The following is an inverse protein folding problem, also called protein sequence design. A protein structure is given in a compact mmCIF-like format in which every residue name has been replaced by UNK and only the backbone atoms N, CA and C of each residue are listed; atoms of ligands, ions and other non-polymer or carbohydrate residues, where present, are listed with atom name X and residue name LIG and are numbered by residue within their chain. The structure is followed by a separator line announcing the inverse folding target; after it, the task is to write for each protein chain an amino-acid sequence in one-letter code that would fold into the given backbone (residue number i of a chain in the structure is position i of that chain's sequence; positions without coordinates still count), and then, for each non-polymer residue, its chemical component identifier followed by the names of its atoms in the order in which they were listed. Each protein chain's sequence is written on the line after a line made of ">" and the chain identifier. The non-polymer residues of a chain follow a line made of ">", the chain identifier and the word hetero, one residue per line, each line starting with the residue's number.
data_IF_397715261853
#
_entry.id   IF_397715261853
#
_cell.length_a   1.000
_cell.length_b   1.000
_cell.length_c   1.000
_cell.angle_alpha   90.00
_cell.angle_beta   90.00
_cell.angle_gamma   90.00
#
_symmetry.space_group_name_H-M   'P 1'
#
loop_
_entity.id
_entity.type
_entity.pdbx_description
1 polymer ?
#
# COMPACT_ATOMS: atom_id res chain seq x y z
N UNK A 1 15.54 -13.48 2.88
CA UNK A 1 14.32 -13.39 1.61
C UNK A 1 14.91 -13.01 1.02
N UNK A 2 14.29 -13.98 -0.50
CA UNK A 2 14.49 -13.02 -1.12
C UNK A 2 14.18 -11.49 -1.51
N UNK A 3 15.13 -10.63 -2.04
CA UNK A 3 15.13 -9.24 -1.82
C UNK A 3 13.53 -8.83 -2.08
N UNK A 4 12.74 -7.90 -1.85
CA UNK A 4 11.55 -7.67 -2.43
C UNK A 4 11.98 -6.50 -3.49
N UNK A 5 12.21 -6.49 -4.39
CA UNK A 5 12.29 -5.90 -5.47
C UNK A 5 11.50 -4.55 -5.91
N UNK A 6 11.31 -3.73 -5.59
CA UNK A 6 10.02 -2.32 -5.78
C UNK A 6 10.74 -1.93 -7.06
N UNK A 7 9.53 -2.06 -7.77
CA UNK A 7 9.56 -1.01 -8.95
C UNK A 7 9.17 0.49 -8.98
N UNK A 8 8.26 1.01 -8.29
CA UNK A 8 7.16 1.70 -7.84
C UNK A 8 6.65 1.91 -6.39
N UNK A 9 7.19 3.23 -5.88
CA UNK A 9 6.43 3.28 -4.38
C UNK A 9 5.37 4.86 -5.04
N UNK A 10 4.43 4.67 -4.50
CA UNK A 10 3.00 6.17 -4.07
C UNK A 10 2.83 6.19 -2.79
N UNK A 11 2.59 7.73 -2.34
CA UNK A 11 2.28 8.16 -1.29
C UNK A 11 0.84 9.32 -1.55
N UNK A 12 -0.16 8.80 -1.17
CA UNK A 12 -1.37 9.48 -1.47
C UNK A 12 -1.87 10.31 -0.14
N UNK A 13 -2.17 11.58 0.17
CA UNK A 13 -2.32 12.17 1.27
C UNK A 13 -3.47 13.04 0.86
N UNK A 14 -4.90 12.65 1.35
CA UNK A 14 -5.87 13.14 1.23
C UNK A 14 -6.86 13.98 2.41
N UNK A 15 -7.24 15.28 2.44
CA UNK A 15 -7.53 16.26 3.88
C UNK A 15 -8.79 16.19 3.14
N UNK A 16 -10.02 15.77 4.10
CA UNK A 16 -11.22 16.05 4.05
C UNK A 16 -11.79 17.01 4.73
N UNK A 17 -12.39 18.53 3.99
CA UNK A 17 -12.59 19.29 4.69
C UNK A 17 -14.37 19.07 5.06
N UNK A 18 -14.87 18.10 4.28
CA UNK A 18 -16.25 17.53 4.69
C UNK A 18 -16.92 16.61 3.89
N UNK A 19 -18.12 15.87 4.24
CA UNK A 19 -18.86 15.06 3.84
C UNK A 19 -20.14 14.84 3.88
N UNK A 20 -20.71 15.85 3.43
CA UNK A 20 -22.32 16.23 3.31
C UNK A 20 -23.04 17.03 4.86
N UNK A 21 -21.39 17.39 5.20
CA UNK A 21 -22.03 18.16 6.96
C UNK A 21 -21.50 19.75 6.24
N UNK A 22 -20.97 20.54 7.35
CA UNK A 22 -20.51 21.89 7.31
C UNK A 22 -18.69 21.52 7.14
N UNK A 23 -18.35 22.48 6.71
CA UNK A 23 -16.79 22.54 6.30
C UNK A 23 -16.07 22.73 8.23
N UNK A 24 -15.32 21.77 8.00
CA UNK A 24 -14.11 21.51 9.53
C UNK A 24 -12.96 22.63 9.22
N UNK A 25 -13.00 23.38 10.32
CA UNK A 25 -11.96 24.04 10.39
C UNK A 25 -10.38 23.28 10.28
N UNK A 26 -10.56 22.45 10.79
CA UNK A 26 -9.21 21.41 10.82
C UNK A 26 -9.62 19.87 9.57
N UNK A 27 -9.07 20.00 8.54
CA UNK A 27 -9.56 18.77 7.93
C UNK A 27 -9.06 17.20 8.66
N UNK A 28 -9.65 16.48 8.35
CA UNK A 28 -9.56 15.04 8.44
C UNK A 28 -8.35 14.81 7.53
N UNK A 29 -7.25 13.68 8.41
CA UNK A 29 -6.29 13.40 7.01
C UNK A 29 -6.10 12.12 6.63
N UNK A 30 -6.23 11.52 5.80
CA UNK A 30 -6.18 10.05 5.23
C UNK A 30 -4.56 10.25 4.40
N UNK A 31 -3.95 9.10 4.60
CA UNK A 31 -3.09 8.93 4.34
C UNK A 31 -2.61 7.57 3.63
N UNK A 32 -2.26 6.97 2.64
CA UNK A 32 -1.69 5.60 2.14
C UNK A 32 -0.49 5.56 1.70
N UNK A 33 0.39 4.49 2.02
CA UNK A 33 1.67 4.36 1.55
C UNK A 33 1.85 3.06 0.75
N UNK A 34 2.08 3.18 -0.44
CA UNK A 34 1.84 1.77 -1.33
C UNK A 34 3.54 1.35 -2.34
N UNK A 35 3.20 0.29 -2.07
CA UNK A 35 4.71 -0.67 -3.05
C UNK A 35 4.17 -1.20 -3.97
N UNK A 36 4.33 -1.37 -5.57
CA UNK A 36 4.56 -1.81 -6.24
C UNK A 36 5.88 -2.72 -6.78
N UNK A 37 5.35 -3.80 -5.90
CA UNK A 37 7.22 -5.23 -6.34
C UNK A 37 6.49 -6.35 -7.28
N UNK A 38 7.90 -6.56 -7.54
CA UNK A 38 7.93 -8.04 -8.67
C UNK A 38 7.29 -9.13 -8.01
N UNK A 39 6.29 -9.75 -8.17
CA UNK A 39 5.95 -11.07 -7.89
C UNK A 39 6.99 -12.03 -8.00
N UNK A 40 7.56 -13.11 -7.00
CA UNK A 40 8.24 -13.72 -7.09
C UNK A 40 7.82 -15.59 -7.54
N UNK A 41 6.51 -15.50 -6.95
CA UNK A 41 5.83 -16.56 -7.53
C UNK A 41 5.05 -16.46 -9.08
N UNK A 42 5.28 -15.12 -9.98
CA UNK A 42 4.36 -15.33 -11.28
C UNK A 42 4.92 -16.56 -12.15
N UNK A 43 3.56 -16.85 -12.64
CA UNK A 43 4.07 -18.02 -13.84
C UNK A 43 4.45 -19.20 -12.97
N UNK A 44 4.06 -19.68 -12.10
CA UNK A 44 3.99 -21.01 -11.01
C UNK A 44 3.68 -21.60 -10.35
N UNK A 45 3.09 -22.93 -10.08
CA UNK A 45 2.57 -22.98 -8.72
C UNK A 45 3.67 -23.31 -7.92
N UNK A 46 3.40 -22.63 -6.66
CA UNK A 46 4.32 -22.65 -5.64
C UNK A 46 3.66 -22.92 -4.17
N UNK A 47 3.85 -24.15 -3.64
CA UNK A 47 3.27 -25.09 -2.98
C UNK A 47 3.27 -24.12 -1.36
N UNK A 48 4.67 -23.33 -1.12
CA UNK A 48 4.99 -23.32 0.41
C UNK A 48 5.40 -21.50 0.04
N UNK A 49 4.76 -20.56 0.29
CA UNK A 49 4.76 -19.13 0.65
C UNK A 49 4.82 -18.33 1.74
N UNK A 50 4.36 -19.20 2.79
CA UNK A 50 4.43 -17.92 4.03
C UNK A 50 5.58 -18.05 4.59
N UNK A 51 7.02 -17.82 4.16
CA UNK A 51 8.22 -17.94 4.40
C UNK A 51 8.61 -16.32 3.07
N UNK A 52 7.62 -16.10 2.97
CA UNK A 52 7.38 -14.45 2.15
C UNK A 52 6.67 -13.61 2.92
N UNK A 53 5.99 -13.89 3.75
CA UNK A 53 4.73 -13.62 4.83
C UNK A 53 5.97 -12.77 6.00
N UNK A 54 7.11 -13.59 6.50
CA UNK A 54 7.94 -13.45 7.48
C UNK A 54 9.02 -12.09 6.73
N UNK A 55 9.20 -11.26 7.65
CA UNK A 55 9.75 -9.89 7.45
C UNK A 55 8.54 -8.62 6.67
#
# INVERSE_FOLDING_TARGET
>A
MPEVVIRKKVIGVEEIFHDGGPVAETPLRRAAAIAVIRNPFAGAYVANIEWFMDD
#
